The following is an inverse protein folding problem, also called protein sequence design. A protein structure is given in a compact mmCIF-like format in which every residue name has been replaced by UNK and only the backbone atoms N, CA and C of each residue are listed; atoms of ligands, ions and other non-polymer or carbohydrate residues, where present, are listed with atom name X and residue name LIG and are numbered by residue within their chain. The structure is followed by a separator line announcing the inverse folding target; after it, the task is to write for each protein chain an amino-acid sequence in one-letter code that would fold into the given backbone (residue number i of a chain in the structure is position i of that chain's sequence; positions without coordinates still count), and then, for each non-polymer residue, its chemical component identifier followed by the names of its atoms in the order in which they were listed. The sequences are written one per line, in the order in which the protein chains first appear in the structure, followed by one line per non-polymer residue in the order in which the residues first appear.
data_IF_799134597279
#
_entry.id   IF_799134597279
#
_cell.length_a   1.000
_cell.length_b   1.000
_cell.length_c   1.000
_cell.angle_alpha   90.00
_cell.angle_beta   90.00
_cell.angle_gamma   90.00
#
_symmetry.space_group_name_H-M   'P 1'
#
loop_
_entity.id
_entity.type
_entity.pdbx_description
1 polymer ?
#
# COMPACT_ATOMS: atom_id res chain seq x y z
N UNK A 1 -9.33 -0.23 20.31
CA UNK A 1 -9.72 -1.51 20.17
C UNK A 1 -10.00 -2.57 19.77
N UNK A 2 -9.61 -3.72 19.78
CA UNK A 2 -9.45 -4.71 18.78
C UNK A 2 -10.44 -5.71 19.21
N UNK A 3 -10.99 -6.42 19.02
CA UNK A 3 -11.83 -7.02 18.96
C UNK A 3 -12.50 -8.24 18.17
N UNK A 4 -11.94 -9.63 18.60
CA UNK A 4 -12.07 -10.65 18.07
C UNK A 4 -13.16 -11.67 18.09
N UNK A 5 -14.11 -11.44 17.00
CA UNK A 5 -15.18 -12.50 16.91
C UNK A 5 -15.19 -13.60 16.13
N UNK A 6 -15.60 -14.64 17.06
CA UNK A 6 -15.17 -16.25 16.27
C UNK A 6 -16.65 -17.56 17.40
N UNK A 7 -15.85 -18.57 16.62
CA UNK A 7 -16.59 -19.68 17.09
C UNK A 7 -15.68 -20.68 17.66
N UNK A 8 -16.05 -21.35 19.28
CA UNK A 8 -15.57 -22.09 19.59
C UNK A 8 -15.45 -23.71 18.91
N UNK A 9 -14.53 -24.06 17.90
CA UNK A 9 -14.80 -25.28 17.91
C UNK A 9 -14.39 -26.93 18.51
N UNK A 10 -13.65 -26.25 19.31
CA UNK A 10 -13.51 -27.70 20.68
C UNK A 10 -13.33 -26.73 21.73
N UNK A 11 -13.55 -27.50 22.94
CA UNK A 11 -13.22 -26.97 24.31
C UNK A 11 -13.90 -26.21 24.03
N UNK A 12 -12.90 -24.92 25.60
CA UNK A 12 -14.13 -23.55 25.95
C UNK A 12 -12.53 -22.82 26.42
N UNK A 13 -13.42 -21.56 26.57
CA UNK A 13 -12.24 -20.73 27.84
C UNK A 13 -13.01 -19.60 28.29
N UNK A 14 -12.41 -19.09 29.41
CA UNK A 14 -12.79 -18.09 30.24
C UNK A 14 -12.16 -16.90 30.29
N UNK A 15 -12.35 -15.84 30.87
CA UNK A 15 -11.93 -14.54 31.23
C UNK A 15 -10.97 -14.59 32.30
N UNK A 16 -10.08 -14.15 31.72
CA UNK A 16 -8.63 -14.41 32.27
C UNK A 16 -7.23 -15.71 32.04
N UNK A 17 -7.90 -16.97 31.00
CA UNK A 17 -7.17 -17.91 30.53
C UNK A 17 -6.24 -16.57 29.29
N UNK A 18 -4.96 -17.26 29.28
CA UNK A 18 -4.25 -16.82 28.43
C UNK A 18 -4.69 -17.56 27.33
N UNK A 19 -3.96 -16.78 25.97
CA UNK A 19 -4.61 -17.10 24.26
C UNK A 19 -3.85 -16.78 23.43
N UNK A 20 -3.35 -18.01 22.43
CA UNK A 20 -2.16 -17.44 21.07
C UNK A 20 -3.24 -17.03 20.18
N UNK A 21 -2.81 -16.00 19.36
CA UNK A 21 -3.03 -15.61 18.45
C UNK A 21 -2.61 -15.78 17.04
N UNK A 22 -2.91 -17.53 16.31
CA UNK A 22 -2.33 -17.25 14.92
C UNK A 22 -2.95 -16.80 13.62
N UNK A 23 -1.77 -16.27 12.94
CA UNK A 23 -2.41 -15.59 12.01
C UNK A 23 -2.26 -16.45 11.03
N UNK A 24 -2.73 -16.63 9.59
CA UNK A 24 -3.09 -17.72 8.46
C UNK A 24 -2.09 -16.49 7.79
N UNK A 25 -0.62 -17.31 7.99
CA UNK A 25 0.46 -16.26 7.32
C UNK A 25 -0.04 -16.71 5.29
N UNK A 26 -0.63 -17.44 5.02
CA UNK A 26 -0.51 -17.50 3.40
C UNK A 26 -1.98 -16.57 3.22
N UNK A 27 -3.33 -16.31 3.96
CA UNK A 27 -3.55 -14.88 3.73
C UNK A 27 -2.78 -13.49 4.08
N UNK A 28 -2.05 -13.10 5.02
CA UNK A 28 -1.40 -12.70 5.71
C UNK A 28 -0.49 -11.91 4.75
N UNK A 29 -0.03 -12.75 3.52
CA UNK A 29 1.59 -12.50 2.99
C UNK A 29 0.83 -12.31 1.51
N UNK A 30 -0.57 -12.99 0.84
CA UNK A 30 -1.14 -12.52 -0.16
C UNK A 30 -1.57 -10.88 0.23
N UNK A 31 -2.45 -10.12 1.53
CA UNK A 31 -2.51 -9.23 1.73
C UNK A 31 -1.44 -8.18 1.88
N UNK A 32 -0.18 -8.37 2.21
CA UNK A 32 1.43 -7.83 2.31
C UNK A 32 1.36 -7.36 1.07
N UNK A 33 1.38 -8.60 0.13
CA UNK A 33 1.68 -8.11 -1.69
C UNK A 33 0.70 -7.18 -1.77
N UNK A 34 -0.30 -7.18 -2.17
CA UNK A 34 -1.54 -6.43 -2.48
C UNK A 34 -1.46 -4.96 -1.64
N UNK A 35 -1.32 -5.22 -0.75
CA UNK A 35 -1.00 -3.64 0.34
C UNK A 35 0.31 -3.17 -0.42
N UNK A 36 1.42 -3.48 -0.16
CA UNK A 36 2.57 -2.75 -1.24
C UNK A 36 2.41 -2.59 -2.40
N UNK A 37 2.04 -3.46 -3.38
CA UNK A 37 1.49 -3.08 -4.64
C UNK A 37 0.59 -2.04 -4.93
N UNK A 38 -0.06 -1.19 -4.04
CA UNK A 38 -1.35 -0.11 -3.44
C UNK A 38 -0.09 0.70 -3.74
N UNK A 39 0.95 0.86 -2.74
CA UNK A 39 2.31 2.04 -2.78
C UNK A 39 2.27 2.15 -4.23
N UNK A 40 3.02 1.15 -4.46
CA UNK A 40 3.51 1.38 -6.37
C UNK A 40 2.83 1.48 -7.03
N UNK A 41 1.38 0.76 -6.92
CA UNK A 41 0.52 1.87 -7.99
C UNK A 41 0.13 3.12 -8.13
N UNK A 42 0.20 3.96 -6.88
CA UNK A 42 -0.29 5.32 -6.38
C UNK A 42 1.30 5.96 -7.00
N UNK A 43 2.62 5.81 -7.15
CA UNK A 43 3.52 6.32 -7.31
C UNK A 43 3.52 6.22 -8.83
N UNK A 44 3.43 5.20 -9.35
CA UNK A 44 3.07 4.66 -10.78
C UNK A 44 2.02 5.66 -11.25
N UNK A 45 1.01 5.53 -11.16
CA UNK A 45 -0.31 6.36 -11.52
C UNK A 45 0.26 8.21 -11.85
N UNK A 46 1.07 8.45 -10.35
CA UNK A 46 1.44 9.54 -10.17
C UNK A 46 2.47 10.09 -11.32
N UNK A 47 3.40 9.26 -11.67
CA UNK A 47 4.15 9.18 -12.71
C UNK A 47 4.00 9.66 -14.17
N UNK A 48 2.55 8.73 -14.28
CA UNK A 48 2.15 8.67 -15.66
C UNK A 48 0.94 9.71 -16.06
N UNK A 49 0.04 10.38 -15.12
CA UNK A 49 -0.82 10.96 -15.00
C UNK A 49 -0.63 12.22 -14.05
N UNK A 50 0.05 12.22 -13.40
CA UNK A 50 0.55 13.70 -12.55
C UNK A 50 0.33 13.35 -11.76
N UNK A 51 1.03 14.61 -10.85
CA UNK A 51 1.04 15.06 -9.25
C UNK A 51 -0.64 15.20 -8.55
N UNK A 52 -1.16 15.35 -9.52
CA UNK A 52 -2.82 15.33 -9.04
C UNK A 52 -3.21 14.14 -8.10
N UNK A 53 -2.48 13.17 -9.15
CA UNK A 53 -3.58 12.25 -8.39
C UNK A 53 -2.98 11.98 -7.31
N UNK A 54 -3.92 11.72 -6.26
CA UNK A 54 -4.08 11.65 -4.80
C UNK A 54 -4.90 10.05 -4.78
N UNK A 55 -5.02 9.08 -3.60
CA UNK A 55 -5.89 8.02 -2.92
C UNK A 55 -7.09 8.75 -2.36
N UNK A 56 -8.11 8.07 -3.19
CA UNK A 56 -9.30 8.35 -2.81
C UNK A 56 -10.10 7.51 -1.28
N UNK A 57 -9.42 6.39 -2.22
CA UNK A 57 -9.89 4.90 -1.26
C UNK A 57 -9.32 4.59 -1.74
N UNK A 58 -9.01 2.79 -0.74
CA UNK A 58 -8.14 1.38 -1.35
C UNK A 58 -9.13 0.61 -0.61
N UNK A 59 -8.93 -0.60 -1.22
CA UNK A 59 -9.65 -2.57 -0.93
C UNK A 59 -8.63 -2.92 -0.46
N UNK A 60 -7.99 -3.68 -0.15
CA UNK A 60 -6.91 -4.66 0.70
C UNK A 60 -7.54 -5.70 0.78
N UNK A 61 -7.70 -7.35 0.00
CA UNK A 61 -7.42 -8.26 0.47
C UNK A 61 -6.70 -9.54 -0.04
N UNK A 62 -6.30 -10.57 0.21
CA UNK A 62 -5.47 -11.75 -0.52
C UNK A 62 -5.63 -12.01 -1.55
N UNK A 63 -6.79 -12.00 -2.36
CA UNK A 63 -7.43 -11.61 -3.72
C UNK A 63 -7.06 -11.07 -4.91
N UNK A 64 -7.46 -10.06 -4.17
CA UNK A 64 -7.15 -8.59 -4.75
C UNK A 64 -6.86 -7.33 -4.19
N UNK A 65 -6.82 -6.16 -4.93
CA UNK A 65 -6.84 -4.91 -4.20
C UNK A 65 -7.74 -3.72 -5.46
N UNK A 66 -7.91 -2.87 -4.80
CA UNK A 66 -8.70 -1.75 -5.40
C UNK A 66 -7.87 -0.32 -5.10
N UNK A 67 -7.90 0.62 -6.10
CA UNK A 67 -7.39 1.55 -6.02
C UNK A 67 -8.24 2.38 -6.87
N UNK A 68 -9.20 3.56 -5.78
CA UNK A 68 -9.53 4.62 -6.10
C UNK A 68 -8.66 5.88 -6.20
N UNK A 69 -8.63 6.64 -6.66
CA UNK A 69 -7.63 8.01 -6.95
C UNK A 69 -8.41 8.94 -8.40
N UNK A 70 -7.77 10.23 -7.14
CA UNK A 70 -8.41 11.43 -8.66
C UNK A 70 -8.34 11.51 -9.83
N UNK A 71 -8.56 11.29 -10.88
CA UNK A 71 -8.63 12.03 -12.33
C UNK A 71 -9.66 12.67 -13.02
N UNK A 72 -9.53 13.32 -14.11
CA UNK A 72 -10.35 13.58 -14.85
C UNK A 72 -10.70 12.96 -16.02
N UNK A 73 -10.13 11.98 -16.37
CA UNK A 73 -10.99 11.95 -17.35
C UNK A 73 -10.44 9.93 -17.20
N UNK A 74 -11.39 8.98 -18.18
CA UNK A 74 -10.80 7.67 -18.14
C UNK A 74 -9.45 7.68 -18.64
N UNK A 75 -8.79 6.07 -17.61
CA UNK A 75 -7.40 6.21 -18.57
C UNK A 75 -7.02 5.29 -19.91
N UNK A 76 -6.33 5.79 -20.77
CA UNK A 76 -6.33 5.03 -21.75
C UNK A 76 -5.83 3.57 -21.74
N UNK A 77 -5.76 2.86 -22.52
CA UNK A 77 -4.87 0.92 -22.62
C UNK A 77 -3.26 1.46 -22.49
N UNK A 78 -2.98 2.60 -23.32
CA UNK A 78 -1.53 3.19 -23.11
C UNK A 78 -1.00 3.27 -21.67
N UNK A 79 -1.79 4.42 -20.98
CA UNK A 79 -1.51 4.81 -19.92
C UNK A 79 -1.72 3.45 -18.75
N UNK A 80 -2.77 2.73 -19.27
CA UNK A 80 -2.72 1.69 -18.39
C UNK A 80 -1.92 0.77 -17.98
N UNK A 81 -1.10 0.44 -19.22
CA UNK A 81 -0.09 -0.56 -19.66
C UNK A 81 1.40 0.57 -19.21
N UNK A 82 1.57 1.44 -19.41
CA UNK A 82 2.76 2.05 -18.49
C UNK A 82 2.70 2.00 -17.28
N UNK A 83 1.55 2.18 -16.30
CA UNK A 83 1.14 2.09 -14.91
C UNK A 83 1.71 0.85 -14.63
N UNK A 84 1.52 -0.12 -15.05
CA UNK A 84 1.69 -1.67 -14.96
C UNK A 84 3.17 -2.19 -15.06
N UNK A 85 3.81 -1.62 -16.34
CA UNK A 85 5.22 -2.11 -16.80
C UNK A 85 6.02 -1.12 -15.64
N UNK A 86 5.64 0.18 -15.21
CA UNK A 86 6.25 0.58 -13.95
C UNK A 86 6.13 0.59 -12.91
N UNK A 87 4.94 -0.21 -12.17
CA UNK A 87 5.15 -1.33 -10.91
C UNK A 87 5.61 -2.28 -11.17
N UNK A 88 5.91 -3.35 -12.34
CA UNK A 88 6.42 -4.15 -12.30
C UNK A 88 7.49 -3.81 -12.35
N UNK A 89 8.53 -2.81 -13.22
CA UNK A 89 9.98 -2.64 -13.13
C UNK A 89 10.50 -2.43 -11.17
N UNK A 90 10.11 -2.07 -10.67
CA UNK A 90 9.96 -1.75 -9.20
C UNK A 90 9.99 -2.89 -8.61
N UNK A 91 9.20 -3.73 -8.47
CA UNK A 91 8.82 -4.91 -8.51
C UNK A 91 9.94 -5.80 -8.61
N UNK A 92 10.46 -6.01 -9.71
CA UNK A 92 11.70 -6.89 -10.27
C UNK A 92 13.34 -6.74 -9.49
N UNK A 93 13.18 -5.01 -9.83
CA UNK A 93 13.93 -4.96 -8.72
C UNK A 93 14.67 -4.72 -7.30
N UNK A 94 13.50 -5.98 -6.66
CA UNK A 94 13.39 -6.33 -5.58
C UNK A 94 14.68 -5.27 -4.13
N UNK A 95 13.73 -4.35 -4.22
CA UNK A 95 14.79 -3.65 -2.75
C UNK A 95 13.91 -3.59 -1.43
N UNK A 96 14.64 -3.71 -0.70
CA UNK A 96 14.07 -3.71 0.80
C UNK A 96 12.89 -2.66 0.62
N UNK A 97 11.92 -2.92 1.82
CA UNK A 97 11.03 -2.29 2.49
C UNK A 97 10.88 -1.80 3.48
N UNK A 98 11.40 -0.69 3.54
CA UNK A 98 11.59 0.00 4.92
C UNK A 98 10.65 0.23 5.65
N UNK A 99 10.61 0.49 7.05
CA UNK A 99 9.26 1.09 8.05
C UNK A 99 10.47 1.48 8.55
N UNK A 100 9.64 3.05 9.50
CA UNK A 100 10.58 4.03 10.06
C UNK A 100 9.18 4.69 10.87
N UNK A 101 9.77 4.59 12.61
CA UNK A 101 8.95 5.71 13.23
C UNK A 101 9.42 6.90 13.41
N UNK A 102 9.23 7.83 13.25
CA UNK A 102 9.81 9.80 13.55
C UNK A 102 8.11 10.49 13.51
N UNK A 103 8.75 11.41 13.83
CA UNK A 103 7.56 12.76 14.14
C UNK A 103 7.11 13.07 12.79
N UNK A 104 5.87 13.59 12.64
CA UNK A 104 5.18 13.99 11.89
C UNK A 104 5.99 14.87 10.60
N UNK A 105 6.37 15.90 11.68
CA UNK A 105 7.18 17.40 10.57
C UNK A 105 8.40 16.14 9.75
N UNK A 106 9.27 15.44 10.21
CA UNK A 106 10.24 15.09 9.76
C UNK A 106 9.83 14.26 8.64
N UNK A 107 8.93 13.34 8.91
CA UNK A 107 7.85 12.73 7.49
C UNK A 107 7.98 13.22 6.51
N UNK A 108 7.40 14.36 6.77
CA UNK A 108 6.99 15.53 5.97
C UNK A 108 8.22 16.10 5.10
N UNK A 109 9.10 16.57 5.60
CA UNK A 109 10.41 16.73 5.49
C UNK A 109 11.00 15.51 4.33
N UNK A 110 10.94 14.16 4.78
CA UNK A 110 11.38 13.22 4.07
C UNK A 110 10.67 13.27 2.66
N UNK A 111 9.50 13.83 2.78
CA UNK A 111 8.79 13.51 1.17
C UNK A 111 7.61 12.68 1.44
N UNK A 112 7.54 11.90 2.54
CA UNK A 112 6.38 11.22 2.80
C UNK A 112 4.93 11.40 2.48
N UNK A 113 4.45 11.32 1.77
CA UNK A 113 2.77 11.12 1.40
C UNK A 113 2.08 11.31 2.29
N UNK A 114 0.89 12.20 2.25
CA UNK A 114 0.12 12.13 3.56
C UNK A 114 -1.32 11.26 2.78
N UNK A 115 -2.18 10.08 3.05
CA UNK A 115 -2.77 9.91 2.75
C UNK A 115 -4.33 10.95 3.15
N UNK A 116 -4.90 11.03 1.86
CA UNK A 116 -6.29 12.22 2.40
C UNK A 116 -7.47 11.59 3.26
N UNK A 117 -7.16 12.28 4.31
CA UNK A 117 -8.75 12.51 4.94
C UNK A 117 -8.24 11.75 6.87
N UNK A 118 -6.72 11.11 6.69
CA UNK A 118 -6.44 10.22 7.53
C UNK A 118 -6.06 11.78 8.84
N UNK A 119 -5.89 10.88 9.99
CA UNK A 119 -5.80 12.11 11.16
C UNK A 119 -4.58 11.47 11.73
N UNK A 120 -3.13 11.93 11.76
CA UNK A 120 -2.02 11.50 12.37
C UNK A 120 -1.77 12.13 13.87
N UNK A 121 -1.21 11.27 14.32
CA UNK A 121 -0.65 11.99 15.82
C UNK A 121 0.90 11.97 15.36
N UNK A 122 1.87 12.79 16.29
CA UNK A 122 2.75 13.05 16.67
C UNK A 122 4.03 12.32 16.06
N UNK A 123 3.91 10.87 16.39
CA UNK A 123 4.50 9.45 15.93
C UNK A 123 4.12 9.32 14.35
N UNK A 124 4.34 9.01 13.34
CA UNK A 124 3.84 8.26 12.47
C UNK A 124 4.90 7.43 11.69
N UNK A 125 3.66 6.72 11.19
CA UNK A 125 5.17 5.51 10.09
C UNK A 125 5.45 5.79 8.92
N UNK A 126 6.36 5.49 8.71
CA UNK A 126 6.68 5.72 6.77
C UNK A 126 7.40 4.77 6.28
N UNK A 127 6.37 4.33 5.49
CA UNK A 127 7.08 3.15 4.53
C UNK A 127 7.61 3.64 3.13
N UNK A 128 8.97 2.84 3.03
CA UNK A 128 9.73 3.28 1.73
C UNK A 128 9.96 1.99 0.89
N UNK A 129 9.80 2.37 0.03
CA UNK A 129 10.14 1.01 -1.26
C UNK A 129 10.64 1.38 -2.61
N UNK A 130 10.99 0.64 -3.37
CA UNK A 130 11.71 0.81 -4.49
C UNK A 130 12.77 1.62 -4.59
N UNK A 131 13.94 1.38 -5.68
CA UNK A 131 15.11 1.84 -5.87
C UNK A 131 15.50 3.70 -6.19
N UNK A 132 15.76 4.20 -5.41
CA UNK A 132 15.79 5.86 -5.60
C UNK A 132 16.16 6.50 -6.87
N UNK A 133 15.22 7.57 -7.55
CA UNK A 133 15.41 7.74 -8.55
C UNK A 133 17.04 8.76 -9.01
N UNK A 134 17.58 8.41 -10.17
CA UNK A 134 18.44 8.99 -10.50
C UNK A 134 18.58 10.60 -10.23
N UNK A 135 19.80 10.99 -9.17
CA UNK A 135 20.23 12.74 -8.62
C UNK A 135 18.98 12.23 -7.67
N UNK A 136 18.64 11.34 -7.11
CA UNK A 136 17.71 11.69 -5.66
C UNK A 136 18.47 10.57 -4.63
N UNK A 137 17.92 10.34 -3.17
CA UNK A 137 18.62 10.11 -2.16
C UNK A 137 17.25 9.04 -1.66
N UNK A 138 15.86 9.43 -1.87
CA UNK A 138 14.38 9.29 -1.77
C UNK A 138 14.35 8.10 -2.45
N UNK A 139 13.51 6.83 -1.59
CA UNK A 139 13.26 6.02 -2.06
C UNK A 139 12.00 6.15 -3.13
N UNK A 140 12.03 5.22 -4.06
CA UNK A 140 10.52 5.58 -5.30
C UNK A 140 9.69 6.52 -4.69
N UNK A 141 9.00 5.19 -3.62
CA UNK A 141 7.77 5.49 -3.11
C UNK A 141 7.91 5.95 -1.90
N UNK A 142 7.59 6.62 -1.08
CA UNK A 142 7.71 7.24 0.26
C UNK A 142 6.64 7.74 0.99
N UNK A 143 5.42 6.42 1.86
CA UNK A 143 4.19 7.31 2.09
C UNK A 143 4.03 6.79 3.67
N UNK A 144 2.86 7.66 4.58
CA UNK A 144 2.53 7.77 5.47
C UNK A 144 1.84 6.24 5.83
N UNK A 145 1.89 5.05 6.32
CA UNK A 145 1.24 3.52 6.27
C UNK A 145 1.35 3.17 7.48
N UNK A 146 0.76 2.63 8.14
CA UNK A 146 0.22 2.13 9.43
C UNK A 146 0.35 -0.04 9.35
N UNK A 147 -0.23 -0.08 7.89
CA UNK A 147 -0.54 -1.32 7.50
C UNK A 147 0.75 -2.08 7.15
N UNK A 148 0.61 -3.52 6.96
CA UNK A 148 1.46 -4.77 6.66
C UNK A 148 1.75 -4.68 4.87
N UNK A 149 3.33 -5.22 5.55
CA UNK A 149 3.89 -4.93 4.05
C UNK A 149 5.06 -5.81 4.12
N UNK A 150 5.45 -6.48 2.39
CA UNK A 150 6.55 -7.59 2.03
C UNK A 150 7.90 -6.79 2.56
N UNK A 151 8.51 -7.92 2.64
CA UNK A 151 9.95 -7.21 3.16
C UNK A 151 11.05 -6.93 1.97
N UNK A 152 10.10 -7.17 0.76
CA UNK A 152 11.35 -6.63 -0.60
C UNK A 152 9.81 -6.59 -1.41
N UNK A 153 10.81 -5.62 -2.25
CA UNK A 153 9.44 -5.14 -3.72
C UNK A 153 9.08 -6.40 -4.25
N UNK A 154 10.07 -7.63 -4.83
CA UNK A 154 10.06 -8.62 -5.60
C UNK A 154 8.94 -9.65 -4.80
N UNK A 155 8.89 -9.93 -3.46
CA UNK A 155 7.66 -10.51 -3.09
C UNK A 155 6.45 -10.36 -3.20
N UNK A 156 5.96 -8.95 -4.33
CA UNK A 156 4.47 -8.79 -4.52
C UNK A 156 4.26 -9.86 -5.85
N UNK A 157 5.15 -10.44 -6.12
CA UNK A 157 5.12 -10.82 -7.34
C UNK A 157 4.89 -10.14 -8.82
N UNK A 158 3.41 -10.16 -9.10
CA UNK A 158 3.29 -8.86 -10.51
C UNK A 158 2.31 -8.29 -10.19
N UNK A 159 2.09 -7.27 -10.48
CA UNK A 159 0.71 -6.57 -10.63
C UNK A 159 0.29 -6.89 -11.92
N UNK A 160 -1.16 -6.96 -11.97
CA UNK A 160 -1.94 -6.86 -13.08
C UNK A 160 -3.19 -5.87 -13.34
N UNK A 161 -3.43 -5.19 -14.09
CA UNK A 161 -4.30 -4.01 -13.72
C UNK A 161 -5.52 -4.96 -14.35
N UNK A 162 -6.85 -5.28 -14.27
CA UNK A 162 -7.56 -6.28 -14.78
C UNK A 162 -9.02 -5.37 -14.64
N UNK A 163 -9.20 -4.15 -14.40
CA UNK A 163 -10.30 -3.25 -14.80
C UNK A 163 -9.99 -1.67 -14.36
N UNK A 164 -10.70 -0.85 -15.19
CA UNK A 164 -10.28 0.84 -14.61
C UNK A 164 -11.58 0.95 -15.03
N UNK A 165 -12.02 1.87 -14.12
CA UNK A 165 -13.53 2.55 -14.37
C UNK A 165 -13.63 3.66 -13.72
N UNK A 166 -14.74 4.70 -13.96
CA UNK A 166 -14.96 5.86 -13.22
C UNK A 166 -16.11 5.70 -11.90
N UNK A 167 -15.79 5.85 -11.02
CA UNK A 167 -16.65 5.63 -10.31
C UNK A 167 -17.34 6.81 -9.50
N UNK A 168 -17.45 8.20 -9.78
CA UNK A 168 -17.82 9.39 -9.67
C UNK A 168 -17.45 10.33 -10.47
N UNK A 169 -17.65 11.61 -10.19
CA UNK A 169 -16.74 12.52 -11.73
C UNK A 169 -15.71 12.78 -10.60
N UNK A 170 -14.58 13.21 -11.42
CA UNK A 170 -13.05 12.69 -11.13
C UNK A 170 -12.55 11.81 -10.13
N UNK A 171 -13.08 10.46 -9.76
CA UNK A 171 -12.59 9.66 -8.81
C UNK A 171 -12.74 8.63 -10.17
#
# INVERSE_FOLDING_TARGET
LFVHVGVVESGGFATGDAVELNVDHGRRGATRSNHSATHLLHEALREVLGTHVAQKGSMVSPDRLRFDFSHTKPMSPEEVAKVEAIANTVIIGNTPVETRLMGLEDAMQSGAMELFGEKYGDEVRVVSMGAPREGSNKAWSVELCGGTHVARTGDIGLVHVVAESASAAGV
#
